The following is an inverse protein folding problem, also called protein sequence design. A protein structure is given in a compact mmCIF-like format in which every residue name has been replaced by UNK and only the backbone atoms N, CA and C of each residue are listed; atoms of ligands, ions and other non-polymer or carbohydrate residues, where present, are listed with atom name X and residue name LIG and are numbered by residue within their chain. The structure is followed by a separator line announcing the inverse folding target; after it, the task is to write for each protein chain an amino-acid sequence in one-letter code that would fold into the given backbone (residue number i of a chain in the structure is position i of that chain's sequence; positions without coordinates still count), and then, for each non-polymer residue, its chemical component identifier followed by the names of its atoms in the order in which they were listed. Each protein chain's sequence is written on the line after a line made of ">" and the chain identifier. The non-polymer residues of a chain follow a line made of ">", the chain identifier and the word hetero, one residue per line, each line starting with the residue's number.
data_IF_107683828388
#
_entry.id   IF_107683828388
#
_cell.length_a   1.000
_cell.length_b   1.000
_cell.length_c   1.000
_cell.angle_alpha   90.00
_cell.angle_beta   90.00
_cell.angle_gamma   90.00
#
_symmetry.space_group_name_H-M   'P 1'
#
loop_
_entity.id
_entity.type
_entity.pdbx_description
1 polymer ?
#
# COMPACT_ATOMS: atom_id res chain seq x y z
N UNK A 1 31.21 51.66 11.45
CA UNK A 1 31.26 52.39 10.29
C UNK A 1 31.23 51.67 8.66
N UNK A 2 30.43 52.08 8.27
CA UNK A 2 29.99 53.29 7.13
C UNK A 2 30.67 53.23 5.64
N UNK A 3 29.91 52.79 4.70
CA UNK A 3 29.40 54.31 4.10
C UNK A 3 30.88 54.40 2.94
N UNK A 4 31.14 54.39 2.14
CA UNK A 4 29.90 54.91 0.83
C UNK A 4 29.80 54.21 -0.48
N UNK A 5 29.03 53.37 -1.01
CA UNK A 5 27.95 54.57 -2.40
C UNK A 5 28.35 54.70 -3.16
N UNK A 6 27.90 54.60 -4.50
CA UNK A 6 28.13 55.13 -6.02
C UNK A 6 26.60 54.90 -7.04
N UNK A 7 26.44 56.22 -7.79
CA UNK A 7 25.58 56.44 -7.77
C UNK A 7 25.02 56.62 -9.28
N UNK A 8 23.93 57.06 -9.89
CA UNK A 8 23.77 57.26 -11.61
C UNK A 8 23.69 56.13 -12.64
N UNK A 9 23.02 57.01 -13.71
CA UNK A 9 21.53 57.25 -13.82
C UNK A 9 20.91 57.30 -14.88
N UNK A 10 19.21 57.00 -15.21
CA UNK A 10 18.22 57.66 -15.62
C UNK A 10 18.29 57.60 -17.14
N UNK A 11 17.34 57.23 -17.45
CA UNK A 11 16.90 57.41 -18.65
C UNK A 11 15.05 57.15 -19.05
N UNK A 12 14.48 58.06 -19.81
CA UNK A 12 12.99 58.26 -19.71
C UNK A 12 11.73 58.39 -20.99
N UNK A 13 10.35 57.55 -20.49
CA UNK A 13 9.52 58.11 -21.78
C UNK A 13 8.43 57.32 -21.46
N UNK A 14 7.30 57.31 -21.13
CA UNK A 14 6.17 58.91 -22.26
C UNK A 14 5.89 58.13 -23.40
N UNK A 15 4.52 57.77 -24.14
CA UNK A 15 3.51 57.93 -23.61
C UNK A 15 2.37 57.98 -24.51
N UNK A 16 0.95 58.21 -24.60
CA UNK A 16 0.24 57.66 -23.86
C UNK A 16 -1.52 58.46 -24.04
N UNK A 17 -2.37 57.36 -23.74
CA UNK A 17 -4.10 57.41 -23.75
C UNK A 17 -5.04 57.63 -25.09
N UNK A 18 -6.07 57.96 -24.75
CA UNK A 18 -7.13 57.65 -25.42
C UNK A 18 -7.64 56.35 -26.36
N UNK A 19 -9.11 55.41 -26.15
CA UNK A 19 -10.00 56.20 -26.21
C UNK A 19 -11.15 56.49 -27.32
N UNK A 20 -11.86 55.98 -27.04
CA UNK A 20 -13.51 56.23 -27.93
C UNK A 20 -14.41 56.99 -29.11
N UNK A 21 -15.26 55.99 -29.17
CA UNK A 21 -16.34 57.11 -30.39
C UNK A 21 -16.62 55.50 -31.53
N UNK A 22 -17.85 55.59 -31.99
CA UNK A 22 -18.98 55.28 -31.36
C UNK A 22 -20.15 54.59 -31.99
N UNK A 23 -21.67 54.74 -32.14
CA UNK A 23 -22.41 53.59 -32.47
C UNK A 23 -23.41 54.09 -33.70
N UNK A 24 -23.65 53.73 -34.07
CA UNK A 24 -25.25 54.41 -35.06
C UNK A 24 -26.02 52.82 -35.50
N UNK A 25 -27.71 52.57 -35.49
CA UNK A 25 -28.36 51.68 -35.56
C UNK A 25 -29.71 51.81 -36.14
N UNK A 26 -30.21 51.01 -37.04
CA UNK A 26 -31.51 50.89 -37.55
C UNK A 26 -32.44 49.94 -37.57
N UNK A 27 -33.52 49.97 -36.74
CA UNK A 27 -34.59 49.21 -36.86
C UNK A 27 -35.73 49.84 -37.72
N UNK A 28 -36.60 49.72 -38.35
CA UNK A 28 -38.01 48.83 -37.45
C UNK A 28 -38.18 47.57 -39.00
N UNK A 29 -39.72 46.89 -39.23
CA UNK A 29 -40.90 46.16 -38.07
C UNK A 29 -41.01 45.24 -38.25
N UNK A 30 -41.67 44.06 -37.61
CA UNK A 30 -43.03 44.60 -36.88
C UNK A 30 -43.57 43.18 -36.63
N UNK A 31 -44.62 43.13 -34.94
CA UNK A 31 -45.56 42.16 -34.66
C UNK A 31 -46.94 41.90 -35.38
N UNK A 32 -47.94 41.10 -35.39
CA UNK A 32 -48.50 40.59 -34.19
C UNK A 32 -48.66 38.88 -34.84
N UNK A 33 -49.10 37.81 -33.62
CA UNK A 33 -49.41 37.12 -32.49
C UNK A 33 -50.51 37.02 -32.22
N UNK A 34 -51.01 35.71 -31.84
CA UNK A 34 -52.38 35.75 -31.47
C UNK A 34 -52.16 33.43 -30.92
N UNK A 35 -53.37 33.11 -30.41
CA UNK A 35 -52.78 31.81 -30.08
C UNK A 35 -54.68 31.29 -29.78
N UNK A 36 -54.67 29.89 -29.61
CA UNK A 36 -55.80 28.83 -29.00
C UNK A 36 -56.77 28.51 -29.68
N UNK A 37 -57.53 27.22 -29.85
CA UNK A 37 -58.19 26.60 -29.40
C UNK A 37 -58.82 25.59 -29.41
N UNK A 38 -58.93 24.75 -28.43
CA UNK A 38 -59.29 23.58 -28.39
C UNK A 38 -61.16 23.19 -27.94
N UNK A 39 -61.88 22.20 -28.56
CA UNK A 39 -61.70 21.18 -27.34
C UNK A 39 -62.43 20.07 -28.16
N UNK A 40 -61.90 18.69 -27.49
CA UNK A 40 -62.82 17.85 -26.95
C UNK A 40 -63.05 16.18 -27.89
N UNK A 41 -63.91 15.16 -27.84
CA UNK A 41 -64.20 15.13 -26.01
C UNK A 41 -64.38 13.25 -26.21
N UNK A 42 -64.19 12.66 -25.28
CA UNK A 42 -64.13 10.97 -24.90
C UNK A 42 -63.91 10.25 -24.04
N UNK A 43 -64.71 10.18 -23.16
CA UNK A 43 -64.67 9.06 -22.18
C UNK A 43 -64.29 7.66 -22.52
N UNK A 44 -63.71 6.80 -21.60
CA UNK A 44 -63.36 7.00 -20.44
C UNK A 44 -63.52 5.60 -19.40
N UNK A 45 -62.39 5.09 -18.80
CA UNK A 45 -62.91 3.81 -18.12
C UNK A 45 -61.89 3.85 -16.77
N UNK A 46 -62.42 3.12 -15.63
CA UNK A 46 -62.04 3.27 -13.95
C UNK A 46 -60.71 2.44 -14.02
N UNK A 47 -60.00 2.47 -12.96
CA UNK A 47 -59.33 1.41 -12.12
C UNK A 47 -59.80 0.92 -11.69
N UNK A 48 -59.47 -0.73 -11.83
CA UNK A 48 -60.20 -1.91 -10.95
C UNK A 48 -59.17 -3.08 -10.87
N UNK A 49 -58.88 -3.60 -9.67
CA UNK A 49 -58.47 -4.34 -8.63
C UNK A 49 -56.78 -5.08 -9.36
N UNK A 50 -55.99 -5.39 -8.71
CA UNK A 50 -54.86 -6.30 -8.69
C UNK A 50 -54.76 -7.56 -8.45
N UNK A 51 -54.76 -8.19 -9.51
CA UNK A 51 -54.45 -9.88 -9.69
C UNK A 51 -53.62 -9.97 -10.42
N UNK A 52 -52.90 -11.05 -10.78
CA UNK A 52 -51.42 -12.08 -11.38
C UNK A 52 -50.65 -11.23 -11.94
N UNK A 53 -49.47 -11.30 -10.52
CA UNK A 53 -47.94 -10.63 -10.81
C UNK A 53 -47.81 -12.41 -9.92
N UNK A 54 -48.31 -13.01 -9.12
CA UNK A 54 -47.62 -13.86 -8.54
C UNK A 54 -47.44 -15.56 -9.11
N UNK A 55 -48.13 -15.54 -10.49
CA UNK A 55 -48.55 -16.68 -11.06
C UNK A 55 -46.71 -16.50 -12.58
N UNK A 56 -46.31 -15.81 -12.28
CA UNK A 56 -44.89 -16.10 -13.46
C UNK A 56 -44.11 -15.58 -12.36
N UNK A 57 -44.01 -15.02 -11.13
CA UNK A 57 -42.49 -15.66 -9.89
C UNK A 57 -43.01 -17.43 -9.74
N UNK A 58 -44.03 -17.90 -9.37
CA UNK A 58 -44.13 -19.27 -8.84
C UNK A 58 -43.44 -20.54 -10.34
N UNK A 59 -43.60 -20.04 -11.39
CA UNK A 59 -42.78 -20.94 -12.42
C UNK A 59 -41.21 -21.01 -12.63
N UNK A 60 -40.93 -19.65 -12.50
CA UNK A 60 -39.31 -19.75 -11.84
C UNK A 60 -38.66 -20.95 -10.96
N UNK A 61 -39.73 -20.75 -9.96
CA UNK A 61 -39.68 -21.37 -8.37
C UNK A 61 -39.37 -22.87 -8.83
N UNK A 62 -40.29 -23.36 -10.02
CA UNK A 62 -39.74 -24.79 -10.07
C UNK A 62 -38.74 -25.28 -10.61
N UNK A 63 -37.72 -24.69 -10.97
CA UNK A 63 -36.67 -24.90 -11.82
C UNK A 63 -35.64 -24.78 -10.56
N UNK A 64 -35.58 -24.66 -9.43
CA UNK A 64 -34.34 -25.30 -8.71
C UNK A 64 -33.50 -24.18 -8.43
N UNK A 65 -33.16 -23.36 -8.57
CA UNK A 65 -31.98 -22.42 -8.24
C UNK A 65 -32.49 -21.85 -7.28
N UNK A 66 -31.50 -21.49 -6.38
CA UNK A 66 -31.27 -20.89 -4.75
C UNK A 66 -31.18 -19.21 -4.67
N UNK A 67 -31.88 -18.52 -4.80
CA UNK A 67 -31.77 -17.11 -4.77
C UNK A 67 -32.24 -16.72 -3.37
N UNK A 68 -31.46 -15.92 -2.66
CA UNK A 68 -31.71 -14.94 -1.93
C UNK A 68 -31.78 -14.01 -1.78
N UNK A 69 -33.31 -13.49 -1.03
CA UNK A 69 -33.30 -11.78 -1.38
C UNK A 69 -33.51 -11.45 0.21
N UNK A 70 -33.14 -9.97 0.07
CA UNK A 70 -33.04 -9.20 1.44
C UNK A 70 -33.48 -7.69 1.10
N UNK A 71 -33.92 -6.79 1.49
CA UNK A 71 -34.50 -6.33 2.68
C UNK A 71 -35.85 -5.70 3.05
N UNK A 72 -36.44 -6.58 4.20
CA UNK A 72 -37.41 -5.89 4.48
C UNK A 72 -37.96 -5.26 6.51
N UNK A 73 -36.96 -4.76 7.32
CA UNK A 73 -36.65 -4.35 8.69
C UNK A 73 -37.51 -4.18 9.18
N UNK A 74 -37.45 -5.53 9.89
CA UNK A 74 -37.80 -5.81 11.66
C UNK A 74 -36.86 -5.97 12.72
N UNK A 75 -37.20 -5.31 13.89
CA UNK A 75 -35.56 -5.07 15.01
C UNK A 75 -35.87 -6.12 15.84
N UNK A 76 -35.30 -7.52 15.67
CA UNK A 76 -34.78 -7.97 16.49
C UNK A 76 -32.60 -7.44 17.08
N UNK A 77 -32.72 -7.75 18.47
CA UNK A 77 -31.51 -8.01 18.49
C UNK A 77 -30.51 -8.30 18.00
N UNK A 78 -29.68 -8.16 16.97
CA UNK A 78 -28.62 -8.91 16.52
C UNK A 78 -27.19 -9.77 17.21
N UNK A 79 -27.68 -10.91 17.09
CA UNK A 79 -26.99 -11.58 17.62
C UNK A 79 -25.63 -11.49 16.56
N UNK A 80 -24.40 -10.71 17.58
CA UNK A 80 -23.47 -10.54 17.10
C UNK A 80 -22.85 -12.11 16.67
N UNK A 81 -22.57 -12.05 15.28
CA UNK A 81 -21.58 -12.72 14.55
C UNK A 81 -20.16 -12.92 15.55
N UNK A 82 -20.38 -13.93 16.55
CA UNK A 82 -19.48 -14.18 17.24
C UNK A 82 -17.96 -14.21 16.62
N UNK A 83 -17.21 -13.48 17.04
CA UNK A 83 -15.66 -13.56 16.00
C UNK A 83 -15.45 -14.76 15.75
N UNK A 84 -14.76 -15.68 15.59
CA UNK A 84 -14.00 -16.45 15.57
C UNK A 84 -13.38 -16.84 16.74
N UNK A 85 -13.41 -18.01 17.82
CA UNK A 85 -12.30 -17.52 19.34
C UNK A 85 -10.80 -17.48 18.69
N UNK A 86 -10.02 -16.31 18.87
CA UNK A 86 -9.01 -15.65 18.71
C UNK A 86 -8.13 -16.34 19.97
N UNK A 87 -7.24 -16.82 19.27
CA UNK A 87 -6.26 -17.82 20.69
C UNK A 87 -6.01 -16.88 21.46
N UNK A 88 -5.98 -17.74 22.76
CA UNK A 88 -5.46 -16.78 24.00
C UNK A 88 -4.18 -16.28 23.82
N UNK A 89 -3.56 -16.40 23.58
CA UNK A 89 -2.13 -15.44 22.83
C UNK A 89 -1.91 -15.49 21.61
N UNK A 90 -1.25 -14.00 21.18
CA UNK A 90 -0.95 -13.80 19.62
C UNK A 90 0.43 -13.39 19.61
N UNK A 91 1.24 -13.87 18.93
CA UNK A 91 2.27 -13.47 18.83
C UNK A 91 2.75 -13.17 17.55
N UNK A 92 3.12 -11.74 16.93
CA UNK A 92 3.38 -10.59 15.63
C UNK A 92 5.18 -9.91 15.76
N UNK A 93 5.51 -11.03 14.53
CA UNK A 93 6.83 -10.22 14.33
C UNK A 93 6.65 -9.99 12.95
N UNK A 94 6.83 -8.46 13.06
CA UNK A 94 6.98 -7.44 11.81
C UNK A 94 8.12 -6.99 11.71
N UNK A 95 8.68 -6.87 10.38
CA UNK A 95 9.38 -6.38 9.91
C UNK A 95 9.48 -5.03 8.51
N UNK A 96 10.07 -4.44 8.88
CA UNK A 96 10.27 -3.02 7.83
C UNK A 96 11.57 -2.58 7.04
N UNK A 97 11.84 -2.82 5.82
CA UNK A 97 12.82 -2.95 4.80
C UNK A 97 12.51 -0.79 4.59
N UNK A 98 14.12 -0.55 4.77
CA UNK A 98 14.40 0.91 4.56
C UNK A 98 15.66 0.64 3.49
N UNK A 99 15.80 0.81 2.80
CA UNK A 99 16.74 0.66 1.22
C UNK A 99 16.89 1.81 1.01
N UNK A 100 18.06 2.22 0.13
CA UNK A 100 18.34 3.15 -0.60
C UNK A 100 19.80 2.82 -1.45
N UNK A 101 19.27 2.31 -2.32
CA UNK A 101 20.16 1.99 -3.93
C UNK A 101 20.45 3.11 -4.74
N UNK A 102 21.56 2.74 -5.53
CA UNK A 102 21.96 4.06 -6.24
C UNK A 102 21.93 3.05 -8.03
N UNK A 103 21.87 3.78 -8.97
CA UNK A 103 22.02 3.68 -9.83
C UNK A 103 22.86 2.76 -10.55
N UNK A 104 24.03 2.58 -9.76
CA UNK A 104 25.37 1.67 -9.75
C UNK A 104 25.09 0.17 -9.20
N UNK A 105 23.87 0.09 -8.47
CA UNK A 105 23.76 -1.19 -8.09
C UNK A 105 24.25 -1.06 -6.36
N UNK A 106 25.28 0.13 -6.14
CA UNK A 106 25.67 1.09 -4.91
C UNK A 106 24.69 0.81 -3.28
N UNK A 107 24.74 0.40 -2.48
CA UNK A 107 23.98 0.62 -0.96
C UNK A 107 24.59 2.28 -1.15
N UNK A 108 23.51 2.79 -0.25
CA UNK A 108 23.51 4.04 0.68
C UNK A 108 22.55 3.70 1.87
N UNK A 109 21.47 3.20 1.90
CA UNK A 109 21.29 2.63 3.00
C UNK A 109 20.43 1.48 2.88
N UNK A 110 21.15 1.14 4.27
CA UNK A 110 20.53 -0.75 4.28
C UNK A 110 20.03 -0.55 5.63
N UNK A 111 18.99 -1.03 6.08
CA UNK A 111 18.62 -0.85 7.32
C UNK A 111 17.13 -1.28 7.34
N UNK A 112 17.10 -3.05 8.21
CA UNK A 112 15.69 -3.92 8.44
C UNK A 112 15.28 -3.49 9.79
N UNK A 113 14.27 -3.01 10.17
CA UNK A 113 13.64 -2.64 10.99
C UNK A 113 12.81 -3.80 12.15
N UNK A 114 12.64 -4.51 12.94
CA UNK A 114 12.01 -5.37 13.19
C UNK A 114 11.41 -5.14 14.59
N UNK A 115 10.13 -5.90 15.10
CA UNK A 115 9.80 -5.95 16.23
C UNK A 115 8.31 -7.35 16.54
N UNK A 116 8.68 -7.46 17.75
CA UNK A 116 7.81 -8.56 18.30
C UNK A 116 7.02 -8.26 19.11
N UNK A 117 5.67 -8.74 18.72
CA UNK A 117 4.47 -8.06 19.43
C UNK A 117 4.06 -9.40 20.64
N UNK A 118 3.29 -9.17 21.68
CA UNK A 118 2.91 -10.45 22.10
C UNK A 118 1.23 -9.86 22.70
N UNK A 119 -0.31 -10.56 22.50
CA UNK A 119 -0.97 -10.26 22.54
C UNK A 119 -1.37 -11.66 23.28
N UNK A 120 -1.78 -10.80 24.54
CA UNK A 120 -2.39 -12.11 25.42
C UNK A 120 -3.89 -11.91 26.16
N UNK A 121 -5.00 -12.50 25.63
CA UNK A 121 -6.73 -11.90 26.17
C UNK A 121 -6.74 -12.48 27.31
N UNK A 122 -6.39 -12.84 28.54
CA UNK A 122 -6.47 -12.88 29.87
C UNK A 122 -5.24 -13.46 30.71
N UNK A 123 -5.06 -13.00 31.86
CA UNK A 123 -4.16 -12.47 32.88
C UNK A 123 -3.39 -13.92 33.17
N UNK A 124 -4.45 -15.13 33.38
CA UNK A 124 -4.02 -16.34 33.47
C UNK A 124 -2.89 -16.85 32.25
N UNK A 125 -3.53 -16.51 31.06
CA UNK A 125 -2.78 -16.80 29.87
C UNK A 125 -0.96 -16.33 29.68
N UNK A 126 -1.07 -15.27 30.59
CA UNK A 126 -0.17 -14.27 30.53
C UNK A 126 1.34 -14.73 31.52
N UNK A 127 0.90 -15.82 32.28
CA UNK A 127 2.60 -16.53 33.10
C UNK A 127 3.22 -16.95 32.18
N UNK A 128 4.07 -16.59 31.36
CA UNK A 128 4.82 -17.55 30.08
C UNK A 128 6.15 -17.41 29.49
N UNK A 129 6.49 -17.67 29.30
CA UNK A 129 8.16 -17.96 28.64
C UNK A 129 8.03 -18.33 26.89
N UNK A 130 8.54 -17.61 26.39
CA UNK A 130 8.85 -17.62 24.80
C UNK A 130 10.28 -18.25 24.57
N UNK A 131 10.09 -19.49 23.51
CA UNK A 131 11.44 -19.86 23.14
C UNK A 131 11.32 -19.20 21.51
N UNK A 132 12.73 -18.76 21.50
CA UNK A 132 13.07 -17.98 20.35
C UNK A 132 14.24 -18.65 19.54
N UNK A 133 14.21 -18.92 18.41
CA UNK A 133 15.16 -19.36 17.36
C UNK A 133 15.37 -17.81 16.27
N UNK A 134 17.50 -18.08 16.38
CA UNK A 134 17.45 -16.89 15.73
C UNK A 134 18.71 -17.56 14.56
N UNK A 135 18.85 -16.44 13.67
CA UNK A 135 20.30 -16.81 13.15
C UNK A 135 21.36 -15.90 13.23
N UNK A 136 22.85 -15.69 13.12
CA UNK A 136 23.74 -15.09 13.24
C UNK A 136 24.01 -13.97 12.05
N UNK A 137 23.03 -13.12 12.06
CA UNK A 137 23.07 -12.15 11.12
C UNK A 137 23.79 -10.95 11.29
N UNK A 138 25.24 -10.96 10.42
CA UNK A 138 25.82 -9.60 11.21
C UNK A 138 25.04 -8.20 11.13
N UNK A 139 25.87 -7.41 11.99
CA UNK A 139 24.59 -6.01 11.98
C UNK A 139 23.78 -6.41 12.95
N UNK A 140 23.18 -6.95 13.22
CA UNK A 140 22.07 -7.49 13.71
C UNK A 140 21.97 -7.23 15.31
N UNK A 141 20.96 -6.56 15.78
CA UNK A 141 21.29 -5.64 17.19
C UNK A 141 19.73 -5.45 17.67
N UNK A 142 19.68 -6.44 19.15
CA UNK A 142 18.09 -6.13 19.83
C UNK A 142 18.25 -5.40 20.92
N UNK A 143 17.08 -4.72 21.39
CA UNK A 143 16.73 -4.32 22.46
C UNK A 143 15.33 -4.59 22.87
N UNK A 144 15.75 -5.40 24.11
CA UNK A 144 14.29 -5.91 24.47
C UNK A 144 13.41 -4.40 25.77
N UNK A 145 11.92 -4.67 26.15
CA UNK A 145 11.33 -4.03 26.65
C UNK A 145 11.84 -4.20 28.24
N UNK A 146 12.00 -3.00 28.95
CA UNK A 146 12.35 -2.97 30.53
C UNK A 146 11.72 -4.28 30.99
N UNK A 147 10.59 -4.70 30.80
CA UNK A 147 10.22 -5.56 31.72
C UNK A 147 10.74 -7.24 31.55
N UNK A 148 11.35 -7.44 30.57
CA UNK A 148 11.93 -8.53 29.79
C UNK A 148 13.18 -9.15 30.42
N UNK A 149 13.20 -10.42 31.21
CA UNK A 149 14.70 -10.82 31.51
C UNK A 149 15.60 -10.61 30.47
N UNK A 150 16.86 -9.68 30.88
CA UNK A 150 17.65 -9.36 29.69
C UNK A 150 18.78 -10.79 29.31
N UNK A 151 19.23 -11.53 30.83
CA UNK A 151 19.85 -12.16 31.10
C UNK A 151 19.50 -13.76 30.23
N UNK A 152 17.83 -13.91 30.69
CA UNK A 152 17.63 -15.17 30.44
C UNK A 152 17.66 -15.33 28.42
N UNK A 153 17.41 -13.72 28.10
CA UNK A 153 17.06 -13.96 26.89
C UNK A 153 18.68 -13.82 26.04
N UNK A 154 19.53 -13.52 26.69
CA UNK A 154 20.87 -13.23 25.61
C UNK A 154 21.06 -14.63 26.32
N UNK A 155 21.02 -15.25 26.99
CA UNK A 155 21.51 -16.93 27.18
C UNK A 155 21.31 -17.82 26.98
N UNK A 156 20.09 -17.61 26.57
CA UNK A 156 18.99 -19.32 26.15
C UNK A 156 18.27 -18.88 24.99
N UNK A 157 18.12 -17.89 24.79
CA UNK A 157 17.27 -17.22 23.81
C UNK A 157 15.37 -17.44 24.05
N UNK A 158 15.44 -17.28 25.13
CA UNK A 158 13.92 -17.33 26.33
C UNK A 158 13.37 -15.95 26.52
N UNK A 159 12.67 -15.53 25.96
CA UNK A 159 12.05 -13.65 26.54
C UNK A 159 11.20 -14.37 27.78
N UNK A 160 11.03 -13.70 28.83
CA UNK A 160 10.23 -14.22 30.01
C UNK A 160 10.31 -12.45 30.40
N UNK A 161 9.45 -12.50 31.43
CA UNK A 161 9.13 -11.48 32.25
C UNK A 161 10.30 -11.33 33.19
N UNK A 162 10.57 -10.12 33.79
CA UNK A 162 11.65 -9.74 34.66
C UNK A 162 11.59 -10.34 36.09
N UNK A 163 9.69 -10.29 36.34
CA UNK A 163 9.15 -10.57 37.43
C UNK A 163 8.99 -11.91 36.83
N UNK A 164 8.95 -13.13 37.28
CA UNK A 164 8.06 -14.43 37.01
C UNK A 164 6.70 -14.57 37.53
N UNK A 165 6.88 -13.56 38.97
CA UNK A 165 5.26 -13.48 39.37
C UNK A 165 4.66 -12.85 38.94
N UNK A 166 4.88 -11.75 38.07
CA UNK A 166 4.01 -11.02 37.01
C UNK A 166 3.34 -11.25 35.95
N UNK A 167 2.51 -11.63 35.04
CA UNK A 167 1.82 -12.38 33.65
C UNK A 167 2.66 -10.85 32.97
N UNK A 168 2.56 -11.54 31.71
CA UNK A 168 2.48 -10.14 29.93
C UNK A 168 0.85 -9.33 30.80
N UNK A 169 1.11 -8.18 29.98
CA UNK A 169 0.18 -7.52 30.07
C UNK A 169 -1.47 -8.19 29.14
N UNK A 170 -2.33 -8.65 29.81
CA UNK A 170 -3.84 -8.99 29.24
C UNK A 170 -4.24 -7.47 28.67
N UNK A 171 -4.80 -8.15 27.27
CA UNK A 171 -6.28 -6.75 26.58
C UNK A 171 -5.71 -7.29 24.94
N UNK A 172 -6.57 -6.10 24.50
CA UNK A 172 -7.19 -6.31 23.22
C UNK A 172 -5.78 -5.53 22.45
N UNK A 173 -4.90 -5.08 22.87
CA UNK A 173 -3.68 -4.17 22.60
C UNK A 173 -2.26 -5.41 22.63
N UNK A 174 -1.85 -5.28 21.33
CA UNK A 174 0.03 -6.19 21.24
C UNK A 174 0.79 -5.31 22.39
N UNK A 175 1.66 -5.91 22.71
CA UNK A 175 2.78 -5.22 23.23
C UNK A 175 3.73 -5.75 22.66
N UNK A 176 4.86 -4.66 22.47
CA UNK A 176 5.95 -4.90 21.68
C UNK A 176 7.02 -5.07 22.74
N UNK A 177 7.36 -6.33 22.74
CA UNK A 177 8.31 -7.18 23.57
C UNK A 177 9.81 -7.24 23.63
N UNK A 178 10.07 -6.77 22.25
CA UNK A 178 11.82 -6.84 21.63
C UNK A 178 11.29 -6.18 20.56
N UNK A 179 12.09 -4.86 19.84
CA UNK A 179 12.96 -4.62 18.81
C UNK A 179 14.03 -4.80 18.25
N UNK A 180 14.49 -4.64 16.80
CA UNK A 180 15.90 -5.17 16.02
C UNK A 180 15.85 -4.16 15.35
N UNK A 181 17.02 -4.03 15.10
CA UNK A 181 17.52 -3.36 13.98
C UNK A 181 18.82 -4.08 12.78
N UNK A 182 18.87 -4.52 11.86
CA UNK A 182 19.68 -4.73 10.84
C UNK A 182 20.28 -3.58 9.93
N UNK A 183 21.59 -3.41 9.95
CA UNK A 183 22.33 -2.13 9.06
C UNK A 183 23.85 -2.96 8.56
N UNK A 184 24.60 -1.95 7.39
CA UNK A 184 25.65 -2.70 7.22
C UNK A 184 25.81 -4.26 6.25
N UNK A 185 24.69 -4.48 5.85
CA UNK A 185 24.56 -5.38 4.44
C UNK A 185 25.27 -4.89 3.25
N UNK A 186 25.67 -5.92 2.58
CA UNK A 186 25.98 -5.19 1.03
C UNK A 186 24.88 -5.80 -0.01
N UNK A 187 25.65 -5.64 -0.91
CA UNK A 187 23.90 -5.61 -2.34
C UNK A 187 23.57 -6.99 -2.34
N UNK A 188 24.31 -8.08 -2.27
CA UNK A 188 23.99 -9.76 -2.41
C UNK A 188 23.08 -9.22 -1.29
N UNK A 189 22.46 -8.94 -0.34
CA UNK A 189 21.78 -8.82 1.04
C UNK A 189 19.85 -8.82 0.55
N UNK A 190 20.38 -7.53 -0.53
CA UNK A 190 18.92 -7.19 -1.13
C UNK A 190 18.03 -7.87 -1.87
N UNK A 191 16.40 -8.33 -1.36
CA UNK A 191 15.66 -9.05 -1.42
C UNK A 191 15.02 -8.91 -3.28
N UNK A 192 15.29 -7.59 -3.84
CA UNK A 192 15.16 -7.16 -5.29
C UNK A 192 15.79 -6.41 -5.47
N UNK A 193 16.64 -6.63 -6.20
CA UNK A 193 17.59 -6.13 -7.34
C UNK A 193 17.19 -4.95 -8.29
N UNK A 194 17.36 -3.70 -9.00
CA UNK A 194 16.17 -3.44 -10.20
C UNK A 194 17.39 -2.64 -10.61
N UNK A 195 17.55 -2.76 -12.13
CA UNK A 195 18.01 -1.80 -12.79
C UNK A 195 16.93 -1.57 -13.79
N UNK A 196 17.51 0.10 -14.36
CA UNK A 196 16.99 0.83 -15.34
C UNK A 196 17.38 1.72 -16.34
N UNK A 197 17.48 1.62 -17.51
CA UNK A 197 18.30 2.24 -18.85
C UNK A 197 17.63 3.12 -19.25
N UNK A 198 17.52 4.48 -19.22
CA UNK A 198 16.81 4.92 -20.30
C UNK A 198 17.67 5.38 -21.04
N UNK A 199 17.80 4.83 -22.58
CA UNK A 199 18.72 5.53 -23.53
C UNK A 199 17.70 6.95 -24.34
N UNK A 200 18.25 7.89 -24.43
CA UNK A 200 17.37 8.97 -25.50
C UNK A 200 18.04 8.29 -26.83
N UNK A 201 17.24 8.32 -28.18
CA UNK A 201 17.02 8.20 -29.36
C UNK A 201 16.33 9.32 -30.05
N UNK A 202 17.39 10.40 -30.40
CA UNK A 202 16.31 11.05 -31.59
C UNK A 202 15.18 11.99 -30.66
N UNK A 203 14.28 11.82 -30.44
CA UNK A 203 12.80 12.48 -30.73
C UNK A 203 11.87 11.10 -29.63
N UNK A 204 12.85 10.38 -28.73
CA UNK A 204 12.05 9.18 -28.17
C UNK A 204 13.10 9.12 -26.66
N UNK A 205 12.56 8.32 -25.83
CA UNK A 205 13.25 7.87 -24.80
C UNK A 205 13.14 6.10 -24.60
N UNK A 206 13.52 5.58 -24.75
CA UNK A 206 13.60 4.57 -24.78
C UNK A 206 14.20 3.56 -23.23
N UNK A 207 13.09 3.07 -22.61
CA UNK A 207 13.35 2.72 -20.99
C UNK A 207 13.45 0.88 -21.22
N UNK A 208 14.27 0.55 -21.02
CA UNK A 208 14.18 -1.25 -20.38
C UNK A 208 14.95 -1.34 -18.56
N UNK A 209 13.74 -1.72 -18.05
CA UNK A 209 13.50 -1.74 -16.64
C UNK A 209 13.83 -3.51 -16.47
N UNK A 210 14.30 -3.81 -15.48
CA UNK A 210 14.63 -5.03 -15.03
C UNK A 210 14.38 -5.43 -13.67
N UNK A 211 14.43 -6.71 -13.38
CA UNK A 211 14.59 -6.98 -11.71
C UNK A 211 14.87 -8.49 -11.48
N UNK A 212 15.86 -8.51 -10.46
CA UNK A 212 16.61 -9.60 -9.88
C UNK A 212 16.30 -10.15 -8.79
N UNK A 213 15.29 -11.05 -8.47
CA UNK A 213 14.45 -11.36 -6.92
C UNK A 213 15.60 -12.52 -6.24
N UNK A 214 16.18 -12.32 -4.90
CA UNK A 214 16.74 -13.49 -4.29
C UNK A 214 16.23 -14.08 -3.79
N UNK A 215 16.57 -15.52 -4.22
CA UNK A 215 16.23 -17.05 -3.80
C UNK A 215 15.46 -17.14 -1.95
N UNK A 216 15.82 -15.85 -1.22
CA UNK A 216 15.86 -15.85 0.01
C UNK A 216 14.22 -15.74 0.68
N UNK A 217 13.58 -15.08 -0.30
CA UNK A 217 12.30 -14.53 0.17
C UNK A 217 11.44 -14.59 -1.01
N UNK A 218 10.37 -15.60 -1.02
CA UNK A 218 8.95 -15.83 -1.66
C UNK A 218 8.08 -13.76 -1.69
N UNK A 219 8.09 -12.81 -2.95
CA UNK A 219 7.85 -11.98 -2.70
C UNK A 219 5.97 -11.48 -3.37
N UNK A 220 5.31 -10.74 -2.47
CA UNK A 220 3.89 -10.94 -3.00
C UNK A 220 3.95 -9.24 -3.02
N UNK A 221 2.89 -9.24 -3.87
CA UNK A 221 2.20 -8.01 -4.74
C UNK A 221 3.41 -6.74 -4.76
N UNK A 222 4.20 -7.27 -5.56
CA UNK A 222 5.23 -6.46 -6.26
C UNK A 222 4.67 -5.52 -7.13
N UNK A 223 5.19 -4.16 -6.59
CA UNK A 223 4.68 -3.25 -7.18
C UNK A 223 6.10 -2.00 -7.66
N UNK A 224 6.63 -2.06 -8.37
CA UNK A 224 8.17 -0.76 -9.04
C UNK A 224 7.33 0.13 -9.64
N UNK A 225 7.31 1.43 -9.07
CA UNK A 225 6.84 2.39 -9.97
C UNK A 225 7.65 3.11 -9.93
N UNK A 226 8.01 3.53 -11.35
CA UNK A 226 8.75 4.63 -11.92
C UNK A 226 8.46 6.28 -11.93
N UNK A 227 8.92 6.96 -12.26
CA UNK A 227 8.61 8.52 -12.21
C UNK A 227 8.54 8.46 -13.62
N UNK A 228 7.63 9.43 -14.31
CA UNK A 228 7.29 9.49 -15.56
C UNK A 228 8.31 11.13 -15.66
N UNK A 229 7.85 11.44 -17.24
CA UNK A 229 7.95 12.74 -17.70
C UNK A 229 6.62 13.47 -17.77
N UNK A 230 6.18 14.81 -17.72
CA UNK A 230 4.92 14.78 -17.76
C UNK A 230 4.34 14.20 -19.27
N UNK A 231 3.33 13.15 -19.55
CA UNK A 231 3.16 12.44 -20.63
C UNK A 231 1.30 13.56 -21.05
N UNK A 232 1.61 13.57 -22.26
CA UNK A 232 -0.02 13.77 -23.16
C UNK A 232 -0.76 12.18 -23.07
N UNK A 233 -0.05 11.31 -23.22
CA UNK A 233 -0.44 10.17 -23.87
C UNK A 233 0.39 8.55 -22.93
N UNK A 234 -0.10 7.22 -22.55
CA UNK A 234 0.27 6.99 -21.81
C UNK A 234 1.47 6.14 -22.66
N UNK A 235 2.89 5.88 -21.88
CA UNK A 235 3.94 5.53 -22.22
C UNK A 235 3.82 3.94 -22.86
N UNK A 236 4.80 3.74 -24.05
CA UNK A 236 4.30 2.81 -25.21
C UNK A 236 5.09 1.53 -24.77
N UNK A 237 4.85 1.50 -24.07
CA UNK A 237 4.97 -0.47 -23.66
C UNK A 237 4.96 -1.66 -24.70
N UNK A 238 6.26 -2.15 -25.02
CA UNK A 238 6.88 -2.91 -25.63
C UNK A 238 7.18 -4.38 -25.28
N UNK A 239 7.29 -4.74 -24.16
CA UNK A 239 7.36 -5.61 -23.82
C UNK A 239 7.43 -6.21 -22.42
N UNK A 240 6.56 -6.91 -21.44
CA UNK A 240 6.50 -6.67 -19.92
C UNK A 240 6.11 -8.30 -19.78
N UNK A 241 6.73 -8.51 -18.24
CA UNK A 241 6.78 -9.63 -17.39
C UNK A 241 6.07 -9.25 -16.37
N UNK A 242 4.57 -9.32 -15.95
CA UNK A 242 3.41 -9.13 -15.16
C UNK A 242 2.37 -7.83 -15.93
N UNK A 243 2.29 -7.36 -14.73
CA UNK A 243 0.81 -6.01 -15.18
C UNK A 243 1.39 -4.80 -15.22
N UNK A 244 0.52 -3.69 -16.05
CA UNK A 244 1.19 -2.32 -15.50
C UNK A 244 -0.06 -1.41 -15.94
N UNK A 245 0.26 -0.16 -15.31
CA UNK A 245 -0.82 0.77 -14.88
C UNK A 245 -0.16 1.98 -14.90
N UNK A 246 -0.54 3.48 -15.66
CA UNK A 246 -0.08 4.50 -15.26
C UNK A 246 -0.53 5.53 -14.85
N UNK A 247 -0.55 5.95 -13.88
CA UNK A 247 -0.97 7.21 -12.70
C UNK A 247 -0.15 8.38 -13.50
N UNK A 248 -1.32 9.42 -14.87
CA UNK A 248 -1.56 10.42 -15.01
C UNK A 248 -1.50 11.14 -14.20
N UNK A 249 -2.44 11.49 -12.88
CA UNK A 249 -1.90 12.19 -11.87
C UNK A 249 -0.62 12.60 -11.32
N UNK A 250 -0.02 11.16 -10.77
CA UNK A 250 1.46 11.45 -10.30
C UNK A 250 2.23 11.66 -10.98
N UNK A 251 2.38 10.96 -12.70
CA UNK A 251 3.46 10.82 -13.68
C UNK A 251 4.07 9.81 -13.23
N UNK A 252 3.22 8.87 -12.68
CA UNK A 252 4.51 7.11 -12.79
C UNK A 252 3.61 6.29 -13.58
N UNK A 253 4.69 5.22 -13.36
CA UNK A 253 3.98 4.14 -14.02
C UNK A 253 4.25 3.28 -13.21
N UNK A 254 3.54 2.39 -12.93
CA UNK A 254 3.77 1.31 -11.81
C UNK A 254 3.52 -0.01 -12.76
N UNK A 255 4.79 -1.12 -12.71
CA UNK A 255 5.04 -2.49 -13.25
C UNK A 255 4.28 -3.10 -11.66
N UNK A 256 3.71 -4.18 -12.14
CA UNK A 256 3.15 -4.87 -10.96
C UNK A 256 3.48 -6.48 -10.73
N UNK A 257 3.69 -7.16 -9.68
CA UNK A 257 4.16 -8.88 -10.45
C UNK A 257 3.08 -8.96 -8.97
N UNK A 258 1.83 -10.11 -9.23
CA UNK A 258 1.47 -10.79 -7.57
C UNK A 258 2.35 -11.41 -7.05
N UNK A 259 3.51 -12.49 -7.36
CA UNK A 259 4.35 -13.24 -6.85
C UNK A 259 5.56 -13.22 -7.53
N UNK A 260 6.97 -13.24 -6.93
CA UNK A 260 8.07 -13.74 -7.52
C UNK A 260 8.39 -15.23 -6.74
N UNK A 261 8.67 -16.08 -7.34
CA UNK A 261 8.69 -17.19 -6.72
C UNK A 261 10.39 -17.79 -7.92
N UNK A 262 10.46 -19.14 -7.06
CA UNK A 262 11.45 -20.05 -7.74
C UNK A 262 11.19 -19.86 -9.84
N UNK A 263 10.01 -19.62 -9.68
CA UNK A 263 9.42 -19.69 -11.29
C UNK A 263 9.70 -18.30 -12.39
N UNK A 264 10.09 -17.43 -11.41
CA UNK A 264 10.28 -15.85 -12.27
C UNK A 264 10.90 -14.80 -11.70
N UNK A 265 12.41 -15.97 -11.09
CA UNK A 265 13.39 -14.40 -10.02
C UNK A 265 13.77 -13.45 -11.16
N UNK A 266 13.92 -13.70 -12.38
CA UNK A 266 13.89 -12.22 -13.06
C UNK A 266 12.38 -12.26 -13.88
N UNK A 267 12.89 -10.53 -14.52
CA UNK A 267 11.67 -10.25 -14.78
C UNK A 267 12.22 -8.71 -15.89
N UNK A 268 11.28 -8.47 -16.68
CA UNK A 268 11.89 -7.19 -17.66
C UNK A 268 10.35 -6.71 -18.06
N UNK A 269 10.75 -5.28 -18.58
CA UNK A 269 10.02 -4.30 -18.93
C UNK A 269 10.75 -3.71 -19.92
N UNK A 270 10.09 -3.09 -21.26
CA UNK A 270 10.60 -2.70 -22.67
C UNK A 270 9.04 -1.56 -22.69
N UNK A 271 9.63 0.36 -22.64
CA UNK A 271 9.01 0.76 -22.69
C UNK A 271 9.58 2.14 -23.62
N UNK A 272 8.34 2.73 -24.38
CA UNK A 272 8.70 4.49 -24.65
C UNK A 272 8.06 5.30 -24.19
N UNK A 273 8.87 6.14 -24.01
CA UNK A 273 8.03 7.90 -24.09
C UNK A 273 8.97 8.81 -25.21
N UNK A 274 8.44 10.22 -24.99
CA UNK A 274 8.93 11.06 -26.42
C UNK A 274 10.25 11.70 -25.17
N UNK A 275 11.37 12.05 -25.88
CA UNK A 275 12.23 12.93 -25.65
C UNK A 275 12.43 13.00 -24.18
N UNK A 276 12.98 12.69 -23.17
CA UNK A 276 13.13 13.32 -21.60
C UNK A 276 14.20 12.87 -21.01
N UNK A 277 14.81 13.71 -19.90
CA UNK A 277 16.03 13.59 -19.85
C UNK A 277 16.38 11.86 -18.93
N UNK A 278 17.19 11.19 -18.28
CA UNK A 278 17.40 9.87 -17.86
C UNK A 278 17.31 10.26 -16.28
N UNK A 279 17.23 11.49 -15.71
CA UNK A 279 17.53 12.16 -14.93
C UNK A 279 15.82 11.53 -13.74
N UNK A 280 14.70 11.73 -15.09
CA UNK A 280 12.87 12.02 -14.95
C UNK A 280 13.07 10.61 -14.41
N UNK A 281 13.32 9.43 -14.63
CA UNK A 281 12.99 7.74 -14.60
C UNK A 281 13.20 7.53 -13.05
N UNK A 282 13.92 8.55 -11.75
CA UNK A 282 14.51 8.43 -10.53
C UNK A 282 13.86 9.06 -9.66
N UNK A 283 13.50 8.65 -8.34
CA UNK A 283 13.67 7.91 -7.71
C UNK A 283 12.69 6.53 -8.04
N UNK A 284 12.98 5.38 -8.29
CA UNK A 284 12.34 4.18 -8.97
C UNK A 284 11.68 4.16 -7.44
N UNK A 285 10.64 3.36 -7.01
CA UNK A 285 10.40 3.01 -5.65
C UNK A 285 9.48 1.44 -5.50
N UNK A 286 10.00 1.05 -4.90
CA UNK A 286 9.70 -0.46 -4.66
C UNK A 286 9.06 -0.68 -3.35
N UNK A 287 7.93 -1.40 -3.64
CA UNK A 287 6.52 -2.63 -2.72
C UNK A 287 6.58 -3.76 -2.82
N UNK A 288 6.82 -3.74 -1.58
CA UNK A 288 6.11 -5.96 -1.50
C UNK A 288 6.08 -6.12 -0.20
N UNK A 289 5.65 -7.17 0.17
CA UNK A 289 5.36 -8.29 1.50
C UNK A 289 6.20 -9.49 1.19
N UNK A 290 6.42 -10.12 2.22
CA UNK A 290 6.59 -11.57 2.53
C UNK A 290 6.49 -12.02 3.86
N UNK A 291 5.96 -13.54 3.71
CA UNK A 291 5.86 -13.97 4.98
C UNK A 291 6.58 -14.56 5.63
N UNK A 292 8.26 -14.82 5.46
CA UNK A 292 9.34 -14.98 6.07
C UNK A 292 10.18 -13.36 6.55
N UNK A 293 10.94 -14.04 7.33
CA UNK A 293 11.48 -12.44 7.73
C UNK A 293 12.81 -12.55 7.79
N UNK A 294 13.70 -11.57 7.06
CA UNK A 294 14.96 -11.37 6.97
C UNK A 294 15.93 -11.83 7.89
N UNK A 295 15.67 -11.58 9.50
CA UNK A 295 16.31 -11.77 10.83
C UNK A 295 15.90 -13.52 10.56
N UNK A 296 14.94 -13.84 10.03
CA UNK A 296 14.60 -15.42 10.11
C UNK A 296 14.07 -15.75 11.29
N UNK A 297 13.98 -14.66 12.55
CA UNK A 297 13.61 -14.74 13.45
C UNK A 297 12.49 -15.33 14.06
N UNK A 298 11.99 -16.65 14.76
CA UNK A 298 11.07 -17.10 14.58
C UNK A 298 10.67 -17.62 16.53
N UNK A 299 9.58 -17.55 16.68
CA UNK A 299 9.08 -18.68 17.98
C UNK A 299 8.73 -19.76 18.03
N UNK A 300 9.80 -20.58 18.22
CA UNK A 300 9.58 -22.15 18.15
C UNK A 300 8.32 -22.88 19.22
N UNK A 301 8.04 -22.54 20.56
CA UNK A 301 7.22 -22.59 21.94
C UNK A 301 7.06 -21.76 22.22
N UNK A 302 5.60 -21.61 23.08
CA UNK A 302 5.44 -20.62 24.22
C UNK A 302 5.29 -22.03 25.65
N UNK A 303 5.96 -21.99 26.88
CA UNK A 303 5.69 -22.45 28.16
C UNK A 303 5.42 -22.18 29.60
N UNK A 304 4.20 -22.51 29.54
CA UNK A 304 3.79 -21.93 30.90
C UNK A 304 4.60 -22.29 31.98
N UNK A 305 4.23 -20.75 33.21
CA UNK A 305 5.38 -20.64 34.26
C UNK A 305 5.07 -21.48 35.17
N UNK A 306 3.01 -22.09 35.22
CA UNK A 306 2.84 -22.50 36.36
C UNK A 306 2.16 -23.71 36.20
N UNK A 307 1.74 -24.27 36.85
CA UNK A 307 1.87 -25.92 36.20
C UNK A 307 0.15 -25.91 35.46
N UNK A 308 0.10 -26.42 34.67
CA UNK A 308 -0.76 -26.19 33.41
C UNK A 308 -0.23 -26.90 31.76
N UNK A 309 -1.09 -27.07 31.33
CA UNK A 309 -0.66 -27.01 29.98
C UNK A 309 -0.52 -25.20 29.16
N UNK A 310 0.63 -25.45 28.37
CA UNK A 310 0.95 -24.61 27.24
C UNK A 310 -0.73 -23.79 26.87
N UNK A 311 -0.87 -22.71 27.36
CA UNK A 311 -1.92 -21.90 26.02
C UNK A 311 -1.89 -21.96 24.72
N UNK A 312 -2.66 -22.16 23.81
CA UNK A 312 -2.70 -22.22 22.53
C UNK A 312 -2.26 -20.83 22.28
N UNK A 313 -1.46 -20.58 21.26
CA UNK A 313 -1.37 -19.59 20.31
C UNK A 313 -1.02 -19.54 19.26
N UNK A 314 -1.68 -18.41 18.40
CA UNK A 314 -1.09 -17.94 17.13
C UNK A 314 0.18 -17.43 16.64
N UNK A 315 0.85 -17.16 15.78
CA UNK A 315 2.24 -16.72 15.00
C UNK A 315 1.41 -16.03 14.16
N UNK A 316 2.02 -14.73 13.95
CA UNK A 316 1.64 -13.82 12.48
C UNK A 316 3.26 -13.80 12.25
N UNK A 317 3.61 -13.60 10.72
CA UNK A 317 4.99 -13.09 10.81
C UNK A 317 4.82 -12.66 9.15
N UNK A 318 5.14 -11.21 9.12
CA UNK A 318 5.39 -10.58 7.81
C UNK A 318 6.68 -9.77 8.11
N UNK A 319 7.27 -9.83 6.51
CA UNK A 319 8.61 -8.27 6.28
C UNK A 319 7.53 -7.72 4.97
N UNK A 320 7.62 -6.52 4.87
CA UNK A 320 7.07 -4.88 4.71
C UNK A 320 8.13 -4.45 4.10
N UNK A 321 8.39 -3.95 3.04
CA UNK A 321 8.47 -2.35 2.44
C UNK A 321 7.97 -1.01 3.07
N UNK A 322 8.83 -0.28 3.66
CA UNK A 322 8.46 0.99 4.15
C UNK A 322 9.40 1.93 4.07
N UNK A 323 10.52 1.96 2.99
CA UNK A 323 11.18 2.91 1.82
C UNK A 323 11.60 1.70 1.32
N UNK A 324 11.99 1.50 -0.25
CA UNK A 324 13.00 1.23 -0.92
C UNK A 324 12.88 1.99 -2.20
N UNK A 325 13.88 2.94 -2.31
CA UNK A 325 14.28 3.41 -3.18
C UNK A 325 15.43 2.96 -4.49
N UNK A 326 15.40 2.98 -5.78
CA UNK A 326 17.06 3.39 -6.48
C UNK A 326 17.03 4.87 -7.28
N UNK A 327 18.10 5.52 -7.02
CA UNK A 327 18.21 7.23 -6.68
C UNK A 327 19.50 7.41 -8.06
#
# INVERSE_FOLDING_TARGET
>A
MSISDSRFGTGSGLGGLSADMGSFASKPKGRPSTAATAPGKGFGMKLGKTQKTNQFLESLKAEGEVILEDVQTSALPSRSSALPPSDPVTVTTEEKLNFVVKRDGGISEFDVQGTLALQVLNDADGFIHLQIESQDIPGLSFKTHPNINKELFNSQQILGAKDPNRPFPSGQNETALVKWRIQGMDESSLPLSVNCWPLVSGNETYVNIEYEASEMFDLHNVVISLPLPALREAPSVRQIDGEWKSDSRNSELEWSIILIDQSNRSGSMEFVVPSADPSTFFPISVGFSASSTFSGWKVTGIHPLKEGNPPKFSQRSRMLTANYQVV
#
